data_IF_529345896057
#
_entry.id   IF_529345896057
#
_cell.length_a   1.000
_cell.length_b   1.000
_cell.length_c   1.000
_cell.angle_alpha   90.00
_cell.angle_beta   90.00
_cell.angle_gamma   90.00
#
_symmetry.space_group_name_H-M   'P 1'
#
loop_
_entity.id
_entity.type
_entity.pdbx_description
1 polymer ?
#
# COMPACT_ATOMS: atom_id res chain seq x y z
N UNK A 1 10.10 15.73 25.39
CA UNK A 1 8.71 15.11 24.63
C UNK A 1 9.51 13.43 23.57
N UNK A 2 9.36 12.10 23.48
CA UNK A 2 9.84 11.23 22.93
C UNK A 2 8.54 11.63 21.57
N UNK A 3 9.30 11.98 20.45
CA UNK A 3 8.46 11.70 19.78
C UNK A 3 8.67 10.58 18.84
N UNK A 4 7.10 10.24 19.13
CA UNK A 4 6.85 9.03 17.98
C UNK A 4 7.37 9.23 16.85
N UNK A 5 7.69 8.05 15.85
CA UNK A 5 8.28 7.81 14.52
C UNK A 5 7.22 8.60 13.69
N UNK A 6 5.82 8.90 14.12
CA UNK A 6 4.72 8.82 13.20
C UNK A 6 4.04 10.23 13.40
N UNK A 7 4.78 10.92 14.20
CA UNK A 7 4.03 12.67 14.94
C UNK A 7 2.62 12.84 15.49
N UNK A 8 2.75 11.51 15.78
CA UNK A 8 1.07 11.40 16.31
C UNK A 8 1.05 10.98 17.65
N UNK A 9 0.08 10.84 18.46
CA UNK A 9 0.01 10.91 19.90
C UNK A 9 -0.35 9.02 19.95
N UNK A 10 0.83 8.53 20.95
CA UNK A 10 0.95 6.98 21.39
C UNK A 10 -0.66 5.93 21.23
N UNK A 11 -1.61 6.71 21.68
CA UNK A 11 -2.56 5.86 21.79
C UNK A 11 -3.81 6.36 20.89
N UNK A 12 -3.53 7.38 19.84
CA UNK A 12 -3.68 7.10 17.92
C UNK A 12 -3.48 6.15 17.47
N UNK A 13 -2.23 6.17 17.72
CA UNK A 13 -1.23 5.50 16.92
C UNK A 13 -1.70 3.98 17.06
N UNK A 14 -1.81 3.09 18.32
CA UNK A 14 -1.80 1.98 19.02
C UNK A 14 -3.24 1.60 18.57
N UNK A 15 -4.32 2.35 18.60
CA UNK A 15 -5.59 2.34 18.25
C UNK A 15 -5.68 2.13 16.43
N UNK A 16 -5.22 2.52 15.93
CA UNK A 16 -4.69 2.46 13.93
C UNK A 16 -3.86 0.77 14.19
N UNK A 17 -3.15 0.84 14.36
CA UNK A 17 -2.24 -0.51 14.84
C UNK A 17 -2.73 -1.78 15.05
N UNK A 18 -3.71 -1.65 16.16
CA UNK A 18 -4.61 -2.99 16.56
C UNK A 18 -6.05 -3.10 15.14
N UNK A 19 -6.67 -1.99 14.84
CA UNK A 19 -7.43 -1.87 13.78
C UNK A 19 -6.33 -2.62 12.26
N UNK A 20 -5.22 -2.32 11.65
CA UNK A 20 -4.94 -3.03 10.83
C UNK A 20 -4.30 -4.24 11.58
N UNK A 21 -3.91 -4.98 12.19
CA UNK A 21 -3.88 -6.37 12.50
C UNK A 21 -5.09 -6.97 12.79
N UNK A 22 -6.33 -6.19 13.12
CA UNK A 22 -7.53 -6.81 13.22
C UNK A 22 -7.88 -7.67 11.41
N UNK A 23 -7.14 -6.07 10.71
CA UNK A 23 -7.65 -6.54 9.29
C UNK A 23 -6.61 -7.84 8.71
N UNK A 24 -5.84 -8.02 9.21
CA UNK A 24 -4.59 -9.19 8.61
C UNK A 24 -3.84 -8.28 8.00
N UNK A 25 -3.56 -6.65 8.24
CA UNK A 25 -2.77 -5.94 7.19
C UNK A 25 -1.54 -5.75 7.88
N UNK A 26 -1.11 -5.70 8.90
CA UNK A 26 -0.23 -6.14 9.93
C UNK A 26 -0.28 -7.55 10.84
N UNK A 27 0.89 -7.69 11.13
CA UNK A 27 1.37 -9.15 11.58
C UNK A 27 2.33 -8.15 12.59
N UNK A 28 1.62 -9.08 14.39
CA UNK A 28 2.78 -8.35 15.13
C UNK A 28 4.06 -9.62 14.74
N UNK A 29 5.46 -8.98 15.26
CA UNK A 29 6.49 -9.42 15.41
C UNK A 29 6.95 -10.13 16.34
N UNK A 30 7.96 -10.97 17.09
CA UNK A 30 7.95 -11.31 18.51
C UNK A 30 8.77 -9.87 19.26
N UNK A 31 8.26 -9.47 20.71
CA UNK A 31 8.57 -8.66 21.24
C UNK A 31 9.85 -8.12 21.47
N UNK A 32 10.46 -7.06 21.40
CA UNK A 32 11.93 -6.86 21.92
C UNK A 32 11.76 -5.91 23.05
N UNK A 33 13.04 -5.56 23.46
CA UNK A 33 13.40 -4.39 24.60
C UNK A 33 13.59 -3.36 24.02
N UNK A 34 12.59 -2.25 24.13
CA UNK A 34 13.02 -1.02 23.97
C UNK A 34 14.29 -0.32 24.20
N UNK A 35 14.16 1.44 23.99
CA UNK A 35 15.32 1.76 24.58
C UNK A 35 14.79 1.74 26.40
N UNK A 36 15.43 2.15 27.35
CA UNK A 36 15.67 2.06 29.03
C UNK A 36 14.80 0.83 29.16
N UNK A 37 14.32 -0.20 28.43
CA UNK A 37 13.64 -1.34 29.07
C UNK A 37 12.36 -1.26 28.34
N UNK A 38 11.81 -0.48 27.86
CA UNK A 38 10.70 -0.77 27.52
C UNK A 38 10.70 -2.45 26.75
N UNK A 39 8.92 -2.63 27.01
CA UNK A 39 8.63 -3.50 26.10
C UNK A 39 7.97 -2.96 24.68
N UNK A 40 8.92 -3.47 23.49
CA UNK A 40 7.83 -3.00 21.92
C UNK A 40 7.72 -4.25 21.48
N UNK A 41 6.72 -4.35 20.45
CA UNK A 41 6.19 -5.43 19.83
C UNK A 41 5.92 -4.63 18.13
N UNK A 42 7.32 -4.99 17.57
CA UNK A 42 7.20 -4.10 16.05
C UNK A 42 5.97 -5.03 15.37
N UNK A 43 5.60 -4.51 14.20
CA UNK A 43 4.77 -4.99 12.81
C UNK A 43 5.15 -4.74 11.63
N UNK A 44 4.71 -5.83 11.19
CA UNK A 44 5.36 -6.14 9.47
C UNK A 44 4.10 -5.51 8.52
N UNK A 45 3.80 -5.47 7.80
CA UNK A 45 3.03 -5.55 7.02
C UNK A 45 3.32 -6.73 6.14
N UNK A 46 2.30 -7.03 5.82
CA UNK A 46 1.22 -8.66 5.29
C UNK A 46 1.31 -8.47 3.47
N UNK A 47 1.62 -7.03 3.00
CA UNK A 47 1.63 -7.39 1.73
C UNK A 47 -0.21 -7.69 1.29
N UNK A 48 -1.16 -7.83 2.56
CA UNK A 48 -2.15 -7.94 1.88
C UNK A 48 -3.39 -6.32 1.31
N UNK A 49 -2.88 -5.17 2.11
CA UNK A 49 -3.07 -4.50 1.34
C UNK A 49 -3.21 -4.49 -0.49
N UNK A 50 -2.73 -5.20 -1.33
CA UNK A 50 -3.06 -5.29 -2.94
C UNK A 50 -4.26 -6.61 -3.46
N UNK A 51 -4.33 -7.09 -2.24
CA UNK A 51 -5.39 -8.38 -2.02
C UNK A 51 -6.57 -7.69 -1.89
N UNK A 52 -6.93 -6.05 -1.70
CA UNK A 52 -8.32 -5.16 -2.04
C UNK A 52 -8.63 -5.53 -3.22
N UNK A 53 -9.56 -5.78 -3.64
CA UNK A 53 -9.84 -5.89 -4.96
C UNK A 53 -10.01 -4.40 -5.71
N UNK A 54 -9.51 -4.67 -6.60
CA UNK A 54 -9.83 -3.30 -7.77
C UNK A 54 -11.49 -3.22 -7.98
N UNK A 55 -11.90 -4.05 -7.91
CA UNK A 55 -13.83 -4.50 -7.34
C UNK A 55 -14.63 -3.76 -6.43
N UNK A 56 -14.14 -3.54 -5.20
CA UNK A 56 -14.46 -3.58 -4.05
C UNK A 56 -15.35 -1.54 -4.62
N UNK A 57 -16.49 -2.05 -4.55
CA UNK A 57 -17.35 -0.96 -4.81
C UNK A 57 -17.62 -0.28 -3.33
N UNK A 58 -17.11 -0.11 -2.35
CA UNK A 58 -17.40 0.43 -0.98
C UNK A 58 -16.13 1.42 -1.10
N UNK A 59 -16.20 2.67 -1.55
CA UNK A 59 -16.23 3.70 -1.02
C UNK A 59 -14.81 4.57 -1.58
N UNK A 60 -15.62 5.72 -2.32
CA UNK A 60 -14.82 7.37 -2.38
C UNK A 60 -13.35 7.70 -1.54
N UNK A 61 -13.72 7.02 0.03
CA UNK A 61 -12.89 7.49 0.98
C UNK A 61 -11.49 6.61 0.81
N UNK A 62 -11.63 5.20 0.27
CA UNK A 62 -10.66 4.74 0.14
C UNK A 62 -9.68 5.03 -0.66
N UNK A 63 -10.03 5.60 -1.88
CA UNK A 63 -9.62 5.52 -3.21
C UNK A 63 -9.18 7.05 -2.66
N UNK A 64 -9.31 7.82 -2.00
CA UNK A 64 -8.89 9.27 -2.31
C UNK A 64 -7.55 9.12 -1.09
N UNK A 65 -7.67 8.05 0.01
CA UNK A 65 -6.94 7.37 0.84
C UNK A 65 -5.76 7.11 0.29
N UNK A 66 -6.08 6.37 -0.32
CA UNK A 66 -4.70 5.61 -1.76
C UNK A 66 -4.15 6.67 -2.41
N UNK A 67 -4.99 7.21 -2.71
CA UNK A 67 -4.02 8.24 -3.95
C UNK A 67 -3.07 9.28 -3.25
N UNK A 68 -3.38 9.70 -1.73
CA UNK A 68 -2.98 10.50 -0.81
C UNK A 68 -1.47 9.97 -0.49
N UNK A 69 -1.77 8.61 0.31
CA UNK A 69 -0.91 7.65 0.46
C UNK A 69 0.25 7.79 -0.77
N UNK A 70 -0.13 7.43 -1.98
CA UNK A 70 0.99 7.54 -3.10
C UNK A 70 1.61 8.90 -3.06
N UNK A 71 0.78 9.78 -3.35
CA UNK A 71 1.26 11.25 -3.44
C UNK A 71 2.12 11.70 -2.24
N UNK A 72 2.48 11.32 -1.16
CA UNK A 72 3.08 11.17 0.33
C UNK A 72 4.30 10.41 -0.21
N UNK A 73 3.96 9.16 -0.78
CA UNK A 73 5.30 8.55 -1.20
C UNK A 73 6.22 8.94 -2.07
N UNK A 74 5.69 9.70 -2.98
CA UNK A 74 6.37 10.38 -4.02
C UNK A 74 7.27 11.49 -3.51
N UNK A 75 6.34 12.49 -2.79
CA UNK A 75 6.62 13.47 -1.95
C UNK A 75 7.92 13.31 -1.12
N UNK A 76 8.12 12.01 -0.84
CA UNK A 76 9.42 11.68 0.42
C UNK A 76 10.69 10.90 -0.60
N UNK A 77 9.81 9.99 -1.73
CA UNK A 77 11.22 9.56 -2.61
C UNK A 77 11.70 10.62 -3.87
N UNK A 78 11.12 11.90 -4.16
CA UNK A 78 11.09 13.10 -4.77
C UNK A 78 10.88 12.29 -6.21
N UNK A 79 9.63 13.43 -6.90
CA UNK A 79 9.54 13.08 -8.23
C UNK A 79 10.34 12.62 -9.48
N UNK A 80 11.43 13.33 -9.76
CA UNK A 80 12.47 12.77 -10.14
C UNK A 80 12.78 11.34 -10.43
N UNK A 81 12.82 10.56 -9.34
CA UNK A 81 12.83 9.04 -8.75
C UNK A 81 11.97 8.30 -9.61
N UNK A 82 10.55 8.75 -9.63
CA UNK A 82 9.32 8.54 -10.40
C UNK A 82 9.32 7.80 -11.27
N UNK A 83 9.77 6.65 -11.94
CA UNK A 83 9.26 6.66 -13.52
C UNK A 83 7.78 6.30 -13.62
N UNK A 84 7.46 7.25 -14.47
CA UNK A 84 5.89 7.23 -14.86
C UNK A 84 5.47 7.71 -16.48
N UNK A 85 4.02 6.63 -16.83
CA UNK A 85 3.89 7.02 -18.38
C UNK A 85 2.28 7.14 -17.88
N UNK A 86 1.36 8.36 -19.01
CA UNK A 86 0.47 8.47 -18.75
C UNK A 86 0.00 8.01 -20.60
N UNK A 87 -1.43 6.95 -20.62
CA UNK A 87 -1.80 6.16 -21.84
C UNK A 87 -3.17 6.49 -21.90
N UNK A 88 -3.66 6.77 -23.35
CA UNK A 88 -4.96 6.64 -23.32
C UNK A 88 -4.95 5.83 -24.38
N UNK A 89 -6.35 4.78 -23.88
CA UNK A 89 -6.28 4.09 -24.96
C UNK A 89 -8.36 4.12 -25.40
N UNK A 90 -8.28 3.96 -26.54
CA UNK A 90 -9.59 3.65 -27.40
C UNK A 90 -10.01 2.26 -27.30
N UNK A 91 -10.98 1.78 -26.51
CA UNK A 91 -11.31 0.28 -26.19
C UNK A 91 -12.78 0.57 -26.42
N UNK A 92 -13.45 -0.50 -26.54
CA UNK A 92 -14.93 -1.40 -26.31
C UNK A 92 -14.90 -1.46 -24.87
N UNK A 93 -16.22 -1.73 -24.53
CA UNK A 93 -16.09 -2.23 -22.43
C UNK A 93 -15.26 -3.60 -22.97
N UNK A 94 -15.50 -4.60 -23.97
CA UNK A 94 -14.59 -5.76 -23.81
C UNK A 94 -13.27 -5.64 -23.86
N UNK A 95 -12.46 -4.72 -24.44
CA UNK A 95 -11.12 -4.46 -24.48
C UNK A 95 -10.71 -3.90 -23.25
N UNK A 96 -11.50 -3.13 -22.51
CA UNK A 96 -11.43 -2.31 -21.36
C UNK A 96 -11.63 -3.36 -20.18
N UNK A 97 -12.35 -4.16 -20.25
CA UNK A 97 -12.51 -5.36 -19.84
C UNK A 97 -11.08 -6.46 -19.31
N UNK A 98 -10.77 -6.51 -20.60
CA UNK A 98 -9.46 -7.55 -20.86
C UNK A 98 -8.32 -6.75 -20.33
N UNK A 99 -8.07 -5.95 -20.89
CA UNK A 99 -6.72 -4.55 -20.11
C UNK A 99 -6.73 -4.78 -18.99
N UNK A 100 -7.89 -4.42 -18.07
CA UNK A 100 -7.92 -4.39 -16.56
C UNK A 100 -7.63 -5.59 -16.03
N UNK A 101 -8.05 -6.99 -16.09
CA UNK A 101 -7.85 -8.22 -16.11
C UNK A 101 -6.51 -8.91 -16.24
N UNK A 102 -5.90 -8.58 -17.51
CA UNK A 102 -4.25 -8.93 -17.80
C UNK A 102 -3.62 -8.11 -16.48
N UNK A 103 -3.72 -6.88 -16.41
CA UNK A 103 -2.61 -6.13 -15.96
C UNK A 103 -2.90 -6.41 -14.28
N UNK A 104 -3.92 -6.43 -13.92
CA UNK A 104 -4.29 -7.11 -12.60
C UNK A 104 -3.55 -8.76 -12.48
N UNK A 105 -3.69 -9.80 -13.35
CA UNK A 105 -3.34 -10.62 -12.90
C UNK A 105 -1.54 -10.79 -13.15
N UNK A 106 -1.10 -9.92 -14.02
CA UNK A 106 0.74 -9.58 -13.79
C UNK A 106 0.78 -9.10 -12.44
N UNK A 107 0.37 -8.36 -11.85
CA UNK A 107 0.36 -7.59 -10.71
C UNK A 107 0.59 -9.07 -9.40
N UNK A 108 -0.75 -9.75 -9.51
CA UNK A 108 -0.76 -10.67 -8.62
C UNK A 108 0.22 -12.00 -9.18
N UNK A 109 0.39 -12.13 -10.32
CA UNK A 109 1.79 -13.05 -10.67
C UNK A 109 2.65 -12.72 -9.77
N UNK A 110 3.38 -10.82 -9.79
CA UNK A 110 4.55 -11.11 -8.80
C UNK A 110 4.07 -10.61 -7.39
N UNK A 111 3.08 -10.56 -6.96
CA UNK A 111 2.71 -10.25 -5.72
C UNK A 111 3.06 -11.59 -4.80
N UNK A 112 2.58 -12.84 -5.63
CA UNK A 112 2.32 -14.13 -5.31
C UNK A 112 3.96 -14.82 -5.07
N UNK A 113 4.93 -14.41 -5.51
CA UNK A 113 6.61 -14.23 -5.64
C UNK A 113 6.54 -14.49 -4.27
N UNK A 114 7.30 -15.60 -3.40
CA UNK A 114 8.55 -15.37 -2.55
C UNK A 114 9.51 -13.84 -2.32
N UNK A 115 9.06 -13.07 -1.08
CA UNK A 115 10.31 -11.95 -0.95
C UNK A 115 11.29 -12.48 -1.15
N UNK A 116 12.31 -11.77 -2.67
CA UNK A 116 13.67 -12.13 -2.00
C UNK A 116 14.59 -11.11 -1.21
N UNK A 117 15.03 -11.41 -0.13
CA UNK A 117 15.42 -10.62 0.88
C UNK A 117 16.87 -9.71 0.31
N UNK A 118 17.39 -10.22 -1.43
CA UNK A 118 18.07 -9.48 -1.85
C UNK A 118 17.62 -8.04 -2.75
N UNK A 119 16.34 -8.61 -2.86
CA UNK A 119 15.40 -7.28 -3.99
C UNK A 119 15.46 -5.89 -3.32
N UNK A 120 15.60 -5.26 -4.68
CA UNK A 120 14.87 -3.93 -4.00
C UNK A 120 13.69 -4.03 -4.01
N UNK A 121 12.94 -3.18 -2.84
CA UNK A 121 11.56 -2.93 -2.74
C UNK A 121 11.11 -1.96 -4.55
N UNK A 122 10.16 -2.64 -5.18
CA UNK A 122 9.53 -1.90 -5.73
C UNK A 122 8.06 -1.43 -5.56
N UNK A 123 7.47 0.17 -5.65
CA UNK A 123 5.98 0.06 -5.47
C UNK A 123 5.22 0.44 -6.67
N UNK A 124 4.08 0.18 -6.99
CA UNK A 124 3.44 0.23 -7.90
C UNK A 124 2.17 0.96 -7.61
N UNK A 125 1.76 1.96 -8.16
CA UNK A 125 0.58 2.69 -8.13
C UNK A 125 -0.11 2.41 -9.61
N UNK A 126 -1.68 2.30 -9.66
CA UNK A 126 -2.56 1.97 -11.16
C UNK A 126 -3.52 2.33 -10.64
N UNK A 127 -3.77 3.85 -11.69
CA UNK A 127 -5.31 4.06 -11.68
C UNK A 127 -5.86 3.87 -13.16
N UNK A 128 -6.97 3.52 -13.07
CA UNK A 128 -7.90 3.47 -14.57
C UNK A 128 -8.69 5.08 -14.51
N UNK A 129 -8.90 5.97 -15.01
CA UNK A 129 -10.24 6.68 -14.88
C UNK A 129 -10.19 7.27 -16.56
N UNK A 130 -11.80 7.65 -16.70
CA UNK A 130 -12.01 8.39 -18.26
C UNK A 130 -10.95 9.25 -18.79
N UNK A 131 -10.57 8.79 -20.00
CA UNK A 131 -9.56 9.97 -20.48
C UNK A 131 -10.25 10.67 -21.33
N UNK A 132 -10.81 11.73 -20.46
CA UNK A 132 -11.66 13.15 -21.42
C UNK A 132 -10.34 13.90 -22.26
#
# INVERSE_FOLDING_TARGET
MPHTPLGRDPATTLHHVRRLTGMELLEALPARRGNRGAREIPYRATALSWRLDWRDEDGSATHEAMLEAYLAEVADVGVERVDQTRLVLALDEGGAAEFRDRLHALMQEFAARAVDPSGSRQAVYVAFYPGG
#
